data_IF_745358736784
#
_entry.id   IF_745358736784
#
_cell.length_a   1.000
_cell.length_b   1.000
_cell.length_c   1.000
_cell.angle_alpha   90.00
_cell.angle_beta   90.00
_cell.angle_gamma   90.00
#
_symmetry.space_group_name_H-M   'P 1'
#
loop_
_entity.id
_entity.type
_entity.pdbx_description
1 polymer ?
2 water ?
#
# COMPACT_ATOMS: atom_id res chain seq x y z
N UNK A 4 -10.31 -29.09 0.45
CA UNK A 4 -9.67 -29.12 -0.90
C UNK A 4 -10.30 -28.05 -1.79
N UNK A 5 -9.50 -27.48 -2.69
CA UNK A 5 -10.00 -26.44 -3.59
C UNK A 5 -9.39 -26.42 -4.97
N UNK A 6 -10.17 -25.93 -5.93
CA UNK A 6 -9.78 -25.84 -7.33
C UNK A 6 -8.38 -25.30 -7.66
N UNK A 7 -7.89 -24.32 -6.92
CA UNK A 7 -6.57 -23.82 -7.23
C UNK A 7 -5.51 -24.87 -6.86
N UNK A 8 -5.85 -25.75 -5.92
CA UNK A 8 -4.93 -26.81 -5.52
C UNK A 8 -4.92 -27.84 -6.66
N UNK A 9 -6.10 -28.17 -7.14
CA UNK A 9 -6.28 -29.13 -8.23
C UNK A 9 -5.53 -28.63 -9.47
N UNK A 10 -5.51 -27.31 -9.66
CA UNK A 10 -4.86 -26.72 -10.83
C UNK A 10 -3.42 -26.27 -10.63
N UNK A 11 -2.91 -26.39 -9.40
CA UNK A 11 -1.55 -25.97 -9.10
C UNK A 11 -0.49 -26.55 -10.05
N UNK A 12 -0.55 -27.85 -10.26
CA UNK A 12 0.42 -28.51 -11.13
C UNK A 12 0.50 -27.83 -12.49
N UNK A 13 -0.66 -27.64 -13.12
CA UNK A 13 -0.72 -27.00 -14.42
C UNK A 13 -0.26 -25.54 -14.33
N UNK A 14 -0.67 -24.86 -13.27
CA UNK A 14 -0.29 -23.46 -13.09
C UNK A 14 1.22 -23.26 -12.94
N UNK A 15 1.87 -24.09 -12.12
CA UNK A 15 3.30 -23.94 -11.93
C UNK A 15 4.06 -24.17 -13.23
N UNK A 16 3.61 -25.15 -14.01
CA UNK A 16 4.23 -25.48 -15.27
C UNK A 16 4.22 -24.25 -16.17
N UNK A 17 3.02 -23.68 -16.34
CA UNK A 17 2.85 -22.48 -17.16
C UNK A 17 3.68 -21.31 -16.63
N UNK A 18 3.62 -21.09 -15.32
CA UNK A 18 4.36 -19.99 -14.71
C UNK A 18 5.87 -20.11 -14.91
N UNK A 19 6.40 -21.32 -14.75
CA UNK A 19 7.83 -21.57 -14.92
C UNK A 19 8.29 -21.27 -16.34
N UNK A 20 7.61 -21.84 -17.32
CA UNK A 20 7.98 -21.60 -18.71
C UNK A 20 7.92 -20.11 -18.99
N UNK A 21 6.88 -19.48 -18.48
CA UNK A 21 6.72 -18.04 -18.66
C UNK A 21 7.95 -17.33 -18.09
N UNK A 22 8.46 -17.83 -16.97
CA UNK A 22 9.63 -17.22 -16.34
C UNK A 22 10.89 -17.45 -17.16
N UNK A 23 10.99 -18.62 -17.79
CA UNK A 23 12.17 -18.92 -18.59
C UNK A 23 12.26 -17.98 -19.78
N UNK A 24 11.12 -17.70 -20.39
CA UNK A 24 11.08 -16.78 -21.52
C UNK A 24 11.56 -15.40 -21.04
N UNK A 25 11.06 -14.97 -19.89
CA UNK A 25 11.44 -13.67 -19.33
C UNK A 25 12.94 -13.57 -19.01
N UNK A 26 13.52 -14.66 -18.51
CA UNK A 26 14.94 -14.70 -18.17
C UNK A 26 15.78 -14.68 -19.44
N UNK A 27 15.33 -15.42 -20.44
CA UNK A 27 16.01 -15.52 -21.72
C UNK A 27 16.04 -14.16 -22.41
N UNK A 28 15.09 -13.30 -22.08
CA UNK A 28 15.02 -11.98 -22.70
C UNK A 28 15.55 -10.88 -21.78
N UNK A 29 16.23 -11.27 -20.70
CA UNK A 29 16.76 -10.29 -19.78
C UNK A 29 15.73 -9.28 -19.33
N UNK A 30 14.51 -9.74 -19.08
CA UNK A 30 13.43 -8.85 -18.67
C UNK A 30 12.95 -9.14 -17.24
N UNK A 31 13.88 -9.56 -16.39
CA UNK A 31 13.59 -9.86 -14.98
C UNK A 31 14.61 -9.11 -14.14
N UNK A 32 14.14 -8.27 -13.23
CA UNK A 32 15.03 -7.49 -12.37
C UNK A 32 16.12 -8.38 -11.75
N UNK A 33 17.37 -8.11 -12.13
CA UNK A 33 18.54 -8.86 -11.67
C UNK A 33 18.68 -9.11 -10.17
N UNK A 34 18.37 -8.12 -9.35
CA UNK A 34 18.48 -8.24 -7.90
C UNK A 34 17.66 -9.37 -7.32
N UNK A 35 16.60 -9.78 -8.00
CA UNK A 35 15.76 -10.85 -7.46
C UNK A 35 15.76 -12.18 -8.24
N UNK A 36 16.65 -12.35 -9.20
CA UNK A 36 16.67 -13.61 -9.95
C UNK A 36 16.96 -14.82 -9.04
N UNK A 37 17.98 -14.74 -8.18
CA UNK A 37 18.22 -15.92 -7.34
C UNK A 37 16.99 -16.21 -6.49
N UNK A 38 16.53 -15.19 -5.78
CA UNK A 38 15.36 -15.30 -4.90
C UNK A 38 14.19 -15.98 -5.60
N UNK A 39 13.89 -15.55 -6.81
CA UNK A 39 12.79 -16.13 -7.56
C UNK A 39 13.04 -17.61 -7.85
N UNK A 40 14.25 -17.96 -8.27
CA UNK A 40 14.58 -19.35 -8.57
C UNK A 40 14.48 -20.24 -7.33
N UNK A 41 14.92 -19.72 -6.19
CA UNK A 41 14.83 -20.48 -4.95
C UNK A 41 13.37 -20.77 -4.60
N UNK A 42 12.51 -19.76 -4.75
CA UNK A 42 11.09 -19.93 -4.43
C UNK A 42 10.44 -20.98 -5.31
N UNK A 43 10.78 -20.97 -6.61
CA UNK A 43 10.24 -21.94 -7.55
C UNK A 43 10.81 -23.33 -7.29
N UNK A 44 12.01 -23.36 -6.68
CA UNK A 44 12.64 -24.63 -6.38
C UNK A 44 11.92 -25.36 -5.24
N UNK A 45 10.96 -24.65 -4.61
CA UNK A 45 10.13 -25.30 -3.60
C UNK A 45 8.83 -25.85 -4.19
N UNK A 46 8.50 -27.09 -3.85
CA UNK A 46 7.35 -27.78 -4.41
C UNK A 46 6.01 -27.06 -4.37
N UNK A 47 5.70 -26.45 -3.22
CA UNK A 47 4.40 -25.78 -3.08
C UNK A 47 4.28 -24.31 -3.49
N UNK A 48 5.24 -23.80 -4.25
CA UNK A 48 5.20 -22.41 -4.68
C UNK A 48 5.69 -22.21 -6.10
N UNK A 49 5.39 -21.04 -6.65
CA UNK A 49 5.82 -20.64 -7.98
C UNK A 49 5.65 -19.14 -8.06
N UNK A 50 6.42 -18.48 -8.92
CA UNK A 50 6.35 -17.03 -9.00
C UNK A 50 5.77 -16.51 -10.29
N UNK A 51 5.09 -15.36 -10.19
CA UNK A 51 4.52 -14.71 -11.36
C UNK A 51 5.28 -13.38 -11.44
N UNK A 52 4.98 -12.56 -12.43
CA UNK A 52 5.68 -11.29 -12.61
C UNK A 52 5.95 -10.53 -11.30
N UNK A 53 7.26 -10.39 -11.04
CA UNK A 53 7.63 -9.64 -9.87
C UNK A 53 8.65 -8.54 -10.20
N UNK A 54 9.10 -7.77 -9.21
CA UNK A 54 10.04 -6.71 -9.47
C UNK A 54 10.71 -6.18 -8.21
N UNK A 55 11.91 -5.63 -8.37
CA UNK A 55 12.65 -5.10 -7.24
C UNK A 55 12.24 -3.64 -6.97
N UNK A 56 12.78 -3.07 -5.90
CA UNK A 56 12.47 -1.70 -5.57
C UNK A 56 12.82 -0.78 -6.72
N UNK A 57 12.24 0.42 -6.72
CA UNK A 57 12.53 1.36 -7.78
C UNK A 57 12.15 2.77 -7.40
N UNK A 58 12.93 3.71 -7.92
CA UNK A 58 12.73 5.13 -7.71
C UNK A 58 12.32 5.64 -9.08
N UNK A 59 11.42 6.62 -9.12
CA UNK A 59 10.97 7.15 -10.40
C UNK A 59 10.51 8.58 -10.29
N UNK A 60 10.38 9.20 -11.45
CA UNK A 60 9.92 10.58 -11.61
C UNK A 60 8.90 10.48 -12.73
N UNK A 61 7.66 10.89 -12.46
CA UNK A 61 6.62 10.82 -13.49
C UNK A 61 5.59 11.94 -13.36
N UNK A 62 4.97 12.31 -14.49
CA UNK A 62 3.95 13.35 -14.48
C UNK A 62 2.59 12.76 -14.80
N UNK A 63 1.56 13.28 -14.14
CA UNK A 63 0.19 12.81 -14.30
C UNK A 63 -0.80 13.85 -13.79
N UNK A 64 -1.89 14.07 -14.54
CA UNK A 64 -2.23 13.44 -15.81
C UNK A 64 -1.50 14.07 -17.00
N UNK A 65 -0.59 13.32 -17.59
CA UNK A 65 0.18 13.81 -18.73
C UNK A 65 -0.77 14.36 -19.79
N UNK A 66 -0.25 15.22 -20.66
CA UNK A 66 -1.01 15.83 -21.76
C UNK A 66 -0.26 15.73 -23.09
N UNK A 67 -0.20 14.50 -23.63
CA UNK A 67 0.57 14.31 -24.85
C UNK A 67 0.05 13.15 -25.71
N UNK A 68 0.79 12.03 -25.67
CA UNK A 68 0.42 10.88 -26.49
C UNK A 68 -0.80 10.14 -25.93
N UNK A 69 -1.76 10.93 -25.43
CA UNK A 69 -2.97 10.34 -24.86
C UNK A 69 -2.65 9.24 -23.85
N UNK A 70 -1.79 9.60 -22.88
CA UNK A 70 -1.42 8.64 -21.85
C UNK A 70 -1.46 9.28 -20.46
N UNK A 71 -2.28 8.67 -19.58
CA UNK A 71 -2.43 9.21 -18.24
C UNK A 71 -1.08 9.32 -17.53
N UNK A 72 -0.14 8.38 -17.55
CA UNK A 72 1.10 8.54 -16.80
C UNK A 72 2.31 8.41 -17.71
N UNK A 73 3.21 9.37 -17.57
CA UNK A 73 4.43 9.38 -18.35
C UNK A 73 5.59 9.41 -17.36
N UNK A 74 6.51 8.47 -17.50
CA UNK A 74 7.67 8.38 -16.61
C UNK A 74 8.86 9.14 -17.18
N UNK A 75 9.35 10.12 -16.43
CA UNK A 75 10.49 10.93 -16.89
C UNK A 75 11.82 10.29 -16.49
N UNK A 76 11.75 9.28 -15.64
CA UNK A 76 12.95 8.59 -15.20
C UNK A 76 12.61 7.41 -14.33
N UNK A 77 13.38 6.33 -14.45
CA UNK A 77 13.16 5.11 -13.67
C UNK A 77 14.49 4.49 -13.27
N UNK A 78 14.66 4.25 -11.98
CA UNK A 78 15.90 3.66 -11.47
C UNK A 78 15.61 2.54 -10.50
N UNK A 79 16.29 1.40 -10.69
CA UNK A 79 16.14 0.24 -9.83
C UNK A 79 17.40 0.12 -8.97
N UNK A 80 17.83 1.26 -8.43
CA UNK A 80 19.03 1.35 -7.59
C UNK A 80 19.03 2.72 -6.90
N UNK A 81 19.97 2.94 -5.99
CA UNK A 81 20.06 4.25 -5.34
C UNK A 81 20.32 5.22 -6.47
N UNK A 82 19.84 6.46 -6.36
CA UNK A 82 20.04 7.42 -7.42
C UNK A 82 20.93 8.58 -7.04
N UNK A 83 21.41 9.31 -8.03
CA UNK A 83 22.26 10.47 -7.78
C UNK A 83 21.39 11.70 -8.05
N UNK A 84 21.65 12.75 -7.30
CA UNK A 84 20.90 13.99 -7.43
C UNK A 84 20.72 14.51 -8.86
N UNK A 85 21.83 14.62 -9.61
CA UNK A 85 21.75 15.17 -10.96
C UNK A 85 20.96 14.35 -11.98
N UNK A 86 20.83 13.05 -11.73
CA UNK A 86 20.05 12.18 -12.62
C UNK A 86 18.58 12.59 -12.45
N UNK A 87 18.18 12.72 -11.19
CA UNK A 87 16.80 13.08 -10.87
C UNK A 87 16.45 14.47 -11.41
N UNK A 88 17.38 15.41 -11.28
CA UNK A 88 17.15 16.77 -11.76
C UNK A 88 16.93 16.78 -13.25
N UNK A 89 17.66 15.93 -13.95
CA UNK A 89 17.58 15.84 -15.39
C UNK A 89 16.22 15.30 -15.80
N UNK A 90 15.70 14.37 -15.02
CA UNK A 90 14.39 13.80 -15.32
C UNK A 90 13.34 14.88 -15.13
N UNK A 91 13.44 15.56 -13.99
CA UNK A 91 12.52 16.63 -13.64
C UNK A 91 12.42 17.75 -14.68
N UNK A 92 13.55 18.13 -15.28
CA UNK A 92 13.55 19.21 -16.27
C UNK A 92 12.63 18.89 -17.43
N UNK A 93 12.39 17.60 -17.64
CA UNK A 93 11.54 17.15 -18.74
C UNK A 93 10.06 17.31 -18.45
N UNK A 94 9.73 17.74 -17.23
CA UNK A 94 8.34 17.93 -16.85
C UNK A 94 7.64 18.99 -17.69
N UNK A 95 6.41 18.71 -18.12
CA UNK A 95 5.65 19.67 -18.93
C UNK A 95 4.22 19.90 -18.44
N UNK A 96 3.45 18.83 -18.29
CA UNK A 96 2.06 18.97 -17.86
C UNK A 96 1.65 18.01 -16.75
N UNK A 97 0.52 18.32 -16.13
CA UNK A 97 0.03 17.49 -15.05
C UNK A 97 0.82 17.67 -13.78
N UNK A 98 0.63 16.75 -12.85
CA UNK A 98 1.33 16.81 -11.57
C UNK A 98 2.63 16.04 -11.70
N UNK A 99 3.68 16.58 -11.08
CA UNK A 99 4.98 15.95 -11.10
C UNK A 99 5.20 15.25 -9.77
N UNK A 100 5.52 13.96 -9.86
CA UNK A 100 5.75 13.12 -8.68
C UNK A 100 7.09 12.41 -8.67
N UNK A 101 7.67 12.30 -7.48
CA UNK A 101 8.90 11.55 -7.30
C UNK A 101 8.43 10.36 -6.44
N UNK A 102 8.55 9.16 -6.99
CA UNK A 102 8.09 7.95 -6.32
C UNK A 102 9.17 6.96 -5.88
N UNK A 103 8.88 6.25 -4.80
CA UNK A 103 9.77 5.21 -4.29
C UNK A 103 8.79 4.06 -4.12
N UNK A 104 9.06 2.97 -4.81
CA UNK A 104 8.20 1.78 -4.72
C UNK A 104 9.00 0.60 -4.19
N UNK A 105 8.40 -0.10 -3.26
CA UNK A 105 8.98 -1.27 -2.62
C UNK A 105 9.06 -2.42 -3.61
N UNK A 106 9.97 -3.38 -3.36
CA UNK A 106 10.04 -4.52 -4.27
C UNK A 106 8.71 -5.25 -4.09
N UNK A 107 8.27 -5.95 -5.13
CA UNK A 107 7.01 -6.68 -5.04
C UNK A 107 7.18 -8.08 -5.60
N UNK A 108 6.70 -9.06 -4.85
CA UNK A 108 6.80 -10.46 -5.29
C UNK A 108 5.41 -11.08 -5.30
N UNK A 109 5.10 -11.76 -6.39
CA UNK A 109 3.83 -12.44 -6.50
C UNK A 109 4.17 -13.91 -6.56
N UNK A 110 3.59 -14.66 -5.64
CA UNK A 110 3.89 -16.07 -5.54
C UNK A 110 2.65 -16.94 -5.47
N UNK A 111 2.56 -17.90 -6.39
CA UNK A 111 1.44 -18.80 -6.38
C UNK A 111 1.70 -19.83 -5.30
N UNK A 112 0.64 -20.26 -4.62
CA UNK A 112 0.76 -21.27 -3.57
C UNK A 112 -0.15 -22.45 -3.89
N UNK A 113 0.28 -23.63 -3.46
CA UNK A 113 -0.47 -24.86 -3.70
C UNK A 113 -1.70 -25.00 -2.81
N UNK A 114 -1.58 -24.60 -1.55
CA UNK A 114 -2.68 -24.67 -0.60
C UNK A 114 -2.75 -23.43 0.27
N UNK A 115 -3.83 -23.32 1.03
CA UNK A 115 -4.05 -22.19 1.92
C UNK A 115 -2.96 -22.19 2.99
N UNK A 116 -2.60 -23.38 3.43
CA UNK A 116 -1.58 -23.59 4.45
C UNK A 116 -0.24 -23.04 3.96
N UNK A 117 0.10 -23.33 2.72
CA UNK A 117 1.36 -22.86 2.13
C UNK A 117 1.35 -21.35 2.05
N UNK A 118 0.21 -20.80 1.62
CA UNK A 118 0.06 -19.36 1.49
C UNK A 118 0.29 -18.64 2.81
N UNK A 119 -0.39 -19.09 3.85
CA UNK A 119 -0.28 -18.45 5.15
C UNK A 119 1.13 -18.48 5.76
N UNK A 120 1.87 -19.54 5.48
CA UNK A 120 3.21 -19.68 6.00
C UNK A 120 4.15 -18.73 5.29
N UNK A 121 3.93 -18.58 3.98
CA UNK A 121 4.73 -17.67 3.17
C UNK A 121 4.49 -16.23 3.65
N UNK A 122 3.24 -15.89 3.94
CA UNK A 122 2.89 -14.55 4.41
C UNK A 122 3.54 -14.22 5.75
N UNK A 123 3.44 -15.13 6.73
CA UNK A 123 4.02 -14.88 8.04
C UNK A 123 5.54 -14.76 7.95
N UNK A 124 6.15 -15.60 7.11
CA UNK A 124 7.59 -15.56 6.93
C UNK A 124 7.99 -14.22 6.30
N UNK A 125 7.20 -13.78 5.32
CA UNK A 125 7.48 -12.52 4.64
C UNK A 125 7.35 -11.36 5.62
N UNK A 126 6.27 -11.35 6.39
CA UNK A 126 6.06 -10.28 7.36
C UNK A 126 7.21 -10.22 8.37
N UNK A 127 7.63 -11.37 8.87
CA UNK A 127 8.69 -11.39 9.87
C UNK A 127 10.04 -10.92 9.30
N UNK A 128 10.12 -10.90 7.96
CA UNK A 128 11.34 -10.42 7.31
C UNK A 128 11.28 -8.91 7.02
N UNK A 129 10.22 -8.27 7.55
CA UNK A 129 10.10 -6.82 7.39
C UNK A 129 9.04 -6.45 6.34
N UNK A 130 8.56 -7.40 5.55
CA UNK A 130 7.56 -7.06 4.54
C UNK A 130 6.17 -7.14 5.16
N UNK A 131 5.79 -6.07 5.84
CA UNK A 131 4.53 -5.97 6.54
C UNK A 131 3.28 -5.89 5.65
N UNK A 132 3.44 -5.55 4.37
CA UNK A 132 2.28 -5.47 3.50
C UNK A 132 2.09 -6.72 2.66
N UNK A 133 2.62 -7.84 3.15
CA UNK A 133 2.45 -9.10 2.46
C UNK A 133 1.09 -9.65 2.81
N UNK A 134 0.44 -10.31 1.86
CA UNK A 134 -0.88 -10.85 2.08
C UNK A 134 -1.29 -11.76 0.93
N UNK A 135 -2.53 -12.22 0.98
CA UNK A 135 -3.10 -13.05 -0.06
C UNK A 135 -3.89 -12.08 -0.95
N UNK A 136 -3.38 -11.87 -2.16
CA UNK A 136 -3.97 -10.94 -3.13
C UNK A 136 -5.21 -11.41 -3.85
N UNK A 137 -5.26 -12.70 -4.19
CA UNK A 137 -6.41 -13.20 -4.92
C UNK A 137 -6.53 -14.71 -4.87
N UNK A 138 -7.75 -15.20 -5.01
CA UNK A 138 -8.07 -16.62 -5.04
C UNK A 138 -9.10 -16.91 -6.13
N UNK A 139 -8.64 -17.65 -7.15
CA UNK A 139 -9.55 -18.10 -8.19
C UNK A 139 -9.61 -19.62 -8.22
N UNK A 140 -10.39 -20.14 -9.18
CA UNK A 140 -10.39 -21.59 -9.36
C UNK A 140 -9.14 -22.04 -10.12
N UNK A 141 -8.21 -21.09 -10.36
CA UNK A 141 -6.97 -21.44 -11.07
C UNK A 141 -5.74 -21.30 -10.17
N UNK A 142 -5.67 -20.22 -9.38
CA UNK A 142 -4.48 -20.04 -8.56
C UNK A 142 -4.71 -19.11 -7.35
N UNK A 143 -3.79 -19.23 -6.40
CA UNK A 143 -3.81 -18.41 -5.20
C UNK A 143 -2.53 -17.61 -5.27
N UNK A 144 -2.66 -16.28 -5.34
CA UNK A 144 -1.49 -15.42 -5.41
C UNK A 144 -1.22 -14.74 -4.08
N UNK A 145 0.02 -14.87 -3.61
CA UNK A 145 0.47 -14.24 -2.37
C UNK A 145 1.28 -13.03 -2.80
N UNK A 146 1.08 -11.90 -2.14
CA UNK A 146 1.83 -10.70 -2.48
C UNK A 146 2.76 -10.33 -1.34
N UNK A 147 4.04 -10.18 -1.66
CA UNK A 147 5.04 -9.80 -0.70
C UNK A 147 5.44 -8.37 -1.03
N UNK A 148 5.30 -7.48 -0.06
CA UNK A 148 5.63 -6.07 -0.26
C UNK A 148 6.03 -5.44 1.06
N UNK A 149 6.89 -4.44 1.02
CA UNK A 149 7.35 -3.76 2.23
C UNK A 149 6.59 -2.45 2.38
N UNK A 150 6.99 -1.64 3.36
CA UNK A 150 6.28 -0.39 3.66
C UNK A 150 6.97 0.95 3.41
N UNK A 151 8.20 0.96 2.90
CA UNK A 151 8.91 2.23 2.71
C UNK A 151 8.60 2.99 1.44
N UNK A 152 7.31 3.09 1.15
CA UNK A 152 6.82 3.78 -0.04
C UNK A 152 6.90 5.30 0.07
N UNK A 153 7.10 5.98 -1.06
CA UNK A 153 7.14 7.44 -1.08
C UNK A 153 6.42 7.98 -2.31
N UNK A 154 5.63 9.03 -2.09
CA UNK A 154 4.88 9.70 -3.14
C UNK A 154 5.04 11.22 -2.94
N UNK A 155 6.11 11.78 -3.49
CA UNK A 155 6.38 13.21 -3.33
C UNK A 155 5.95 14.11 -4.47
N UNK A 156 5.04 15.05 -4.17
CA UNK A 156 4.56 16.01 -5.16
C UNK A 156 5.65 17.07 -5.30
N UNK A 157 6.19 17.26 -6.49
CA UNK A 157 7.25 18.25 -6.68
C UNK A 157 6.89 19.44 -7.56
N UNK A 158 5.79 19.31 -8.29
CA UNK A 158 5.38 20.40 -9.16
C UNK A 158 4.12 20.11 -9.92
N UNK A 159 3.66 21.09 -10.67
CA UNK A 159 2.47 20.93 -11.48
C UNK A 159 2.51 21.81 -12.71
N UNK A 160 1.91 21.31 -13.78
CA UNK A 160 1.85 22.03 -15.06
C UNK A 160 3.15 22.72 -15.48
N UNK A 161 4.25 21.99 -15.37
CA UNK A 161 5.53 22.54 -15.78
C UNK A 161 6.27 23.32 -14.72
N UNK A 162 5.57 23.78 -13.70
CA UNK A 162 6.22 24.56 -12.64
C UNK A 162 6.80 23.66 -11.55
N UNK A 163 8.10 23.74 -11.34
CA UNK A 163 8.78 22.95 -10.33
C UNK A 163 8.75 23.76 -9.02
N UNK A 164 8.08 23.22 -8.01
CA UNK A 164 7.96 23.92 -6.74
C UNK A 164 9.18 23.83 -5.83
N UNK A 165 10.11 22.95 -6.13
CA UNK A 165 11.28 22.81 -5.29
C UNK A 165 12.60 23.12 -5.96
N UNK A 166 13.60 23.41 -5.15
CA UNK A 166 14.93 23.71 -5.67
C UNK A 166 15.86 22.53 -5.48
N UNK A 167 17.11 22.74 -5.86
CA UNK A 167 18.13 21.70 -5.79
C UNK A 167 18.42 21.19 -4.39
N UNK A 168 18.58 22.09 -3.42
CA UNK A 168 18.88 21.63 -2.07
C UNK A 168 17.76 20.79 -1.45
N UNK A 169 16.52 21.19 -1.68
CA UNK A 169 15.39 20.45 -1.15
C UNK A 169 15.36 19.07 -1.80
N UNK A 170 15.45 19.04 -3.12
CA UNK A 170 15.44 17.79 -3.84
C UNK A 170 16.56 16.89 -3.36
N UNK A 171 17.67 17.51 -2.94
CA UNK A 171 18.78 16.75 -2.43
C UNK A 171 18.38 15.95 -1.19
N UNK A 172 17.67 16.58 -0.27
CA UNK A 172 17.22 15.90 0.94
C UNK A 172 16.32 14.73 0.54
N UNK A 173 15.39 14.99 -0.38
CA UNK A 173 14.48 13.95 -0.80
C UNK A 173 15.24 12.74 -1.34
N UNK A 174 16.17 12.97 -2.25
CA UNK A 174 16.95 11.89 -2.83
C UNK A 174 17.59 11.05 -1.73
N UNK A 175 18.24 11.71 -0.76
CA UNK A 175 18.88 10.98 0.34
C UNK A 175 17.88 10.04 1.02
N UNK A 176 16.69 10.58 1.29
CA UNK A 176 15.63 9.83 1.94
C UNK A 176 15.17 8.64 1.11
N UNK A 177 15.05 8.82 -0.20
CA UNK A 177 14.64 7.73 -1.07
C UNK A 177 15.71 6.63 -1.08
N UNK A 178 16.98 7.02 -1.10
CA UNK A 178 18.07 6.04 -1.09
C UNK A 178 18.08 5.28 0.22
N UNK A 179 17.78 5.96 1.32
CA UNK A 179 17.72 5.31 2.62
C UNK A 179 16.70 4.20 2.54
N UNK A 180 15.58 4.47 1.89
CA UNK A 180 14.50 3.49 1.76
C UNK A 180 14.93 2.33 0.86
N UNK A 181 15.59 2.65 -0.24
CA UNK A 181 16.04 1.61 -1.16
C UNK A 181 17.00 0.65 -0.44
N UNK A 182 17.98 1.20 0.25
CA UNK A 182 18.94 0.37 0.97
C UNK A 182 18.21 -0.55 1.95
N UNK A 183 17.10 -0.07 2.51
CA UNK A 183 16.34 -0.88 3.45
C UNK A 183 15.60 -2.01 2.72
N UNK A 184 15.18 -1.76 1.47
CA UNK A 184 14.49 -2.79 0.71
C UNK A 184 15.44 -3.94 0.49
N UNK A 185 16.66 -3.59 0.11
CA UNK A 185 17.70 -4.57 -0.18
C UNK A 185 18.01 -5.44 1.03
N UNK A 186 18.15 -4.83 2.20
CA UNK A 186 18.44 -5.60 3.39
C UNK A 186 17.27 -6.51 3.78
N UNK A 187 16.04 -6.02 3.68
CA UNK A 187 14.88 -6.85 4.01
C UNK A 187 14.77 -7.97 2.99
N UNK A 188 15.25 -7.69 1.77
CA UNK A 188 15.18 -8.67 0.69
C UNK A 188 16.28 -9.72 0.86
N UNK A 189 17.32 -9.38 1.63
CA UNK A 189 18.40 -10.31 1.88
C UNK A 189 17.95 -11.26 2.99
N UNK A 190 17.33 -10.72 4.02
CA UNK A 190 16.83 -11.52 5.13
C UNK A 190 15.84 -12.56 4.61
N UNK A 191 14.91 -12.12 3.77
CA UNK A 191 13.90 -13.02 3.20
C UNK A 191 14.52 -14.18 2.41
N UNK A 192 15.56 -13.88 1.64
CA UNK A 192 16.19 -14.91 0.84
C UNK A 192 16.92 -15.95 1.69
N UNK A 193 17.48 -15.52 2.80
CA UNK A 193 18.20 -16.45 3.68
C UNK A 193 17.25 -17.36 4.45
N UNK A 194 16.05 -16.86 4.74
CA UNK A 194 15.08 -17.65 5.49
C UNK A 194 14.15 -18.46 4.61
N UNK A 195 14.21 -18.23 3.31
CA UNK A 195 13.33 -18.93 2.38
C UNK A 195 13.57 -20.44 2.28
N UNK A 196 14.80 -20.87 2.52
CA UNK A 196 15.17 -22.28 2.46
C UNK A 196 14.38 -23.16 3.43
N UNK A 197 14.19 -22.66 4.65
CA UNK A 197 13.47 -23.40 5.68
C UNK A 197 12.02 -23.65 5.29
N UNK A 198 11.48 -22.79 4.44
CA UNK A 198 10.10 -22.89 4.00
C UNK A 198 9.86 -24.19 3.23
N UNK A 199 10.94 -24.78 2.72
CA UNK A 199 10.84 -26.02 1.97
C UNK A 199 10.47 -27.18 2.90
N UNK A 200 9.28 -27.73 2.69
CA UNK A 200 8.78 -28.83 3.49
C UNK A 200 8.52 -28.38 4.93
N UNK B 5 -13.32 -23.09 8.20
CA UNK B 5 -13.35 -24.21 9.19
C UNK B 5 -13.10 -23.65 10.58
N UNK B 6 -11.84 -23.59 10.99
CA UNK B 6 -11.45 -23.05 12.27
C UNK B 6 -12.10 -21.68 12.49
N UNK B 7 -11.84 -20.77 11.56
CA UNK B 7 -12.40 -19.42 11.65
C UNK B 7 -13.88 -19.48 11.31
N UNK B 8 -14.29 -20.47 10.52
CA UNK B 8 -15.68 -20.61 10.16
C UNK B 8 -16.48 -21.07 11.37
N UNK B 9 -15.91 -22.03 12.11
CA UNK B 9 -16.54 -22.55 13.32
C UNK B 9 -16.56 -21.49 14.41
N UNK B 10 -15.56 -20.60 14.36
CA UNK B 10 -15.45 -19.54 15.36
C UNK B 10 -16.06 -18.22 14.92
N UNK B 11 -16.54 -18.15 13.68
CA UNK B 11 -17.12 -16.92 13.16
C UNK B 11 -18.21 -16.33 14.04
N UNK B 12 -19.21 -17.15 14.32
CA UNK B 12 -20.34 -16.75 15.14
C UNK B 12 -19.93 -15.97 16.40
N UNK B 13 -18.96 -16.47 17.14
CA UNK B 13 -18.53 -15.79 18.36
C UNK B 13 -17.60 -14.62 18.08
N UNK B 14 -16.77 -14.73 17.04
CA UNK B 14 -15.85 -13.65 16.70
C UNK B 14 -16.64 -12.40 16.29
N UNK B 15 -17.80 -12.59 15.68
CA UNK B 15 -18.61 -11.44 15.27
C UNK B 15 -19.20 -10.77 16.51
N UNK B 16 -19.57 -11.59 17.49
CA UNK B 16 -20.14 -11.07 18.71
C UNK B 16 -19.12 -10.20 19.43
N UNK B 17 -17.90 -10.70 19.56
CA UNK B 17 -16.84 -9.97 20.23
C UNK B 17 -16.56 -8.64 19.50
N UNK B 18 -16.60 -8.70 18.17
CA UNK B 18 -16.35 -7.52 17.34
C UNK B 18 -17.45 -6.49 17.51
N UNK B 19 -18.70 -6.94 17.52
CA UNK B 19 -19.83 -6.04 17.68
C UNK B 19 -19.80 -5.37 19.04
N UNK B 20 -19.28 -6.07 20.05
CA UNK B 20 -19.19 -5.49 21.37
C UNK B 20 -18.16 -4.37 21.34
N UNK B 21 -17.01 -4.66 20.77
CA UNK B 21 -15.95 -3.65 20.67
C UNK B 21 -16.46 -2.47 19.89
N UNK B 22 -17.11 -2.74 18.75
CA UNK B 22 -17.62 -1.67 17.93
C UNK B 22 -18.58 -0.84 18.77
N UNK B 23 -19.43 -1.52 19.53
CA UNK B 23 -20.41 -0.86 20.39
C UNK B 23 -19.74 0.07 21.39
N UNK B 24 -18.70 -0.41 22.06
CA UNK B 24 -17.97 0.41 23.01
C UNK B 24 -17.38 1.60 22.26
N UNK B 25 -16.59 1.32 21.23
CA UNK B 25 -15.94 2.37 20.44
C UNK B 25 -16.89 3.48 20.02
N UNK B 26 -18.15 3.13 19.75
CA UNK B 26 -19.14 4.11 19.34
C UNK B 26 -19.58 5.02 20.47
N UNK B 27 -19.83 4.44 21.65
CA UNK B 27 -20.24 5.26 22.78
C UNK B 27 -19.11 6.15 23.28
N UNK B 28 -17.87 5.70 23.01
CA UNK B 28 -16.70 6.49 23.40
C UNK B 28 -16.26 7.43 22.28
N UNK B 29 -17.01 7.39 21.15
CA UNK B 29 -16.74 8.32 20.06
C UNK B 29 -15.35 8.11 19.45
N UNK B 30 -14.90 6.86 19.34
CA UNK B 30 -13.59 6.57 18.78
C UNK B 30 -13.59 6.30 17.28
N UNK B 31 -14.75 5.99 16.73
CA UNK B 31 -14.84 5.69 15.30
C UNK B 31 -15.15 6.94 14.47
N UNK B 32 -14.41 7.10 13.37
CA UNK B 32 -14.73 8.19 12.46
C UNK B 32 -16.20 8.16 12.04
N UNK B 33 -16.96 9.13 12.57
CA UNK B 33 -18.37 9.21 12.19
C UNK B 33 -18.53 9.31 10.65
N UNK B 34 -17.39 9.46 9.96
CA UNK B 34 -17.39 9.46 8.50
C UNK B 34 -17.94 8.14 7.94
N UNK B 35 -17.36 7.03 8.37
CA UNK B 35 -17.75 5.71 7.88
C UNK B 35 -18.61 4.89 8.83
N UNK B 36 -19.34 5.54 9.73
CA UNK B 36 -20.17 4.79 10.65
C UNK B 36 -21.29 4.03 9.94
N UNK B 37 -21.98 4.67 8.98
CA UNK B 37 -23.05 3.93 8.31
C UNK B 37 -22.50 2.75 7.52
N UNK B 38 -21.33 2.92 6.92
CA UNK B 38 -20.71 1.85 6.15
C UNK B 38 -20.38 0.66 7.06
N UNK B 39 -19.91 0.97 8.25
CA UNK B 39 -19.56 -0.09 9.21
C UNK B 39 -20.81 -0.80 9.66
N UNK B 40 -21.87 -0.04 9.92
CA UNK B 40 -23.10 -0.68 10.37
C UNK B 40 -23.63 -1.54 9.23
N UNK B 41 -23.58 -1.03 8.01
CA UNK B 41 -24.06 -1.78 6.85
C UNK B 41 -23.34 -3.12 6.65
N UNK B 42 -22.01 -3.12 6.77
CA UNK B 42 -21.25 -4.35 6.61
C UNK B 42 -21.67 -5.36 7.65
N UNK B 43 -21.76 -4.91 8.91
CA UNK B 43 -22.14 -5.77 10.00
C UNK B 43 -23.57 -6.32 9.89
N UNK B 44 -24.38 -5.67 9.08
CA UNK B 44 -25.75 -6.10 8.86
C UNK B 44 -25.76 -7.33 7.96
N UNK B 45 -24.66 -7.55 7.23
CA UNK B 45 -24.56 -8.74 6.37
C UNK B 45 -24.13 -9.90 7.28
N UNK B 46 -24.86 -11.00 7.18
CA UNK B 46 -24.62 -12.18 8.00
C UNK B 46 -23.18 -12.69 8.09
N UNK B 47 -22.54 -12.87 6.94
CA UNK B 47 -21.19 -13.40 6.88
C UNK B 47 -20.00 -12.45 7.07
N UNK B 48 -20.27 -11.20 7.42
CA UNK B 48 -19.17 -10.27 7.63
C UNK B 48 -19.31 -9.57 8.99
N UNK B 49 -18.21 -8.99 9.45
CA UNK B 49 -18.17 -8.21 10.67
C UNK B 49 -16.95 -7.29 10.56
N UNK B 50 -16.98 -6.16 11.25
CA UNK B 50 -15.87 -5.21 11.19
C UNK B 50 -15.03 -5.16 12.45
N UNK B 51 -13.77 -4.76 12.26
CA UNK B 51 -12.79 -4.58 13.32
C UNK B 51 -12.17 -3.22 13.02
N UNK B 52 -11.32 -2.72 13.93
CA UNK B 52 -10.70 -1.40 13.75
C UNK B 52 -10.47 -0.93 12.31
N UNK B 53 -11.07 0.25 12.06
CA UNK B 53 -10.92 0.80 10.72
C UNK B 53 -10.84 2.37 10.71
N UNK B 54 -10.53 3.01 9.58
CA UNK B 54 -10.44 4.47 9.50
C UNK B 54 -10.88 4.95 8.11
N UNK B 55 -11.38 6.18 8.03
CA UNK B 55 -11.87 6.69 6.74
C UNK B 55 -10.85 7.47 5.90
N UNK B 56 -9.57 7.32 6.21
CA UNK B 56 -8.54 8.02 5.47
C UNK B 56 -8.15 9.27 6.21
N UNK B 57 -6.90 9.69 6.10
CA UNK B 57 -6.52 10.89 6.84
C UNK B 57 -5.41 11.75 6.26
N UNK B 58 -5.50 13.04 6.55
CA UNK B 58 -4.51 14.01 6.12
C UNK B 58 -3.80 14.36 7.42
N UNK B 59 -2.46 14.42 7.41
CA UNK B 59 -1.71 14.72 8.63
C UNK B 59 -0.49 15.60 8.41
N UNK B 60 -0.23 16.44 9.41
CA UNK B 60 0.95 17.29 9.45
C UNK B 60 1.59 16.75 10.71
N UNK B 61 2.74 16.11 10.58
CA UNK B 61 3.38 15.59 11.77
C UNK B 61 4.89 15.71 11.73
N UNK B 62 5.52 15.60 12.89
CA UNK B 62 6.96 15.69 12.91
C UNK B 62 7.57 14.40 13.44
N UNK B 63 8.68 14.01 12.82
CA UNK B 63 9.35 12.79 13.23
C UNK B 63 10.86 12.98 13.06
N UNK B 64 11.65 12.11 13.69
CA UNK B 64 13.10 12.23 13.55
C UNK B 64 13.47 11.95 12.10
N UNK B 65 12.84 10.94 11.52
CA UNK B 65 13.11 10.56 10.14
C UNK B 65 11.85 10.01 9.48
N UNK B 66 11.80 10.09 8.16
CA UNK B 66 10.65 9.59 7.41
C UNK B 66 10.40 8.14 7.76
N UNK B 67 9.13 7.77 7.93
CA UNK B 67 8.78 6.40 8.25
C UNK B 67 8.93 6.00 9.70
N UNK B 68 9.40 6.93 10.53
CA UNK B 68 9.61 6.66 11.94
C UNK B 68 8.33 6.83 12.76
N UNK B 69 7.50 5.79 12.75
CA UNK B 69 6.23 5.83 13.47
C UNK B 69 6.35 5.83 14.99
N UNK B 70 7.35 5.12 15.51
CA UNK B 70 7.56 5.06 16.96
C UNK B 70 7.74 6.45 17.58
N UNK B 71 8.35 7.37 16.84
CA UNK B 71 8.59 8.71 17.36
C UNK B 71 7.83 9.84 16.66
N UNK B 72 6.96 9.50 15.70
CA UNK B 72 6.21 10.53 14.99
C UNK B 72 5.16 11.16 15.89
N UNK B 73 4.98 12.47 15.76
CA UNK B 73 4.00 13.19 16.59
C UNK B 73 3.10 14.07 15.73
N UNK B 74 1.79 14.01 15.99
CA UNK B 74 0.79 14.78 15.24
C UNK B 74 0.66 16.23 15.69
N UNK B 75 0.72 17.14 14.73
CA UNK B 75 0.53 18.55 15.02
C UNK B 75 -0.87 18.90 14.48
N UNK B 76 -1.30 18.14 13.48
CA UNK B 76 -2.60 18.31 12.87
C UNK B 76 -3.01 17.00 12.21
N UNK B 77 -4.22 16.54 12.47
CA UNK B 77 -4.71 15.29 11.91
C UNK B 77 -6.20 15.44 11.55
N UNK B 78 -6.58 15.14 10.31
CA UNK B 78 -7.97 15.26 9.90
C UNK B 78 -8.43 14.10 9.02
N UNK B 79 -9.71 13.73 9.12
CA UNK B 79 -10.23 12.66 8.28
C UNK B 79 -11.33 13.21 7.36
N UNK B 80 -11.10 14.42 6.86
CA UNK B 80 -12.01 15.12 5.97
C UNK B 80 -11.14 16.13 5.24
N UNK B 81 -11.69 16.75 4.18
CA UNK B 81 -10.95 17.75 3.44
C UNK B 81 -10.59 18.88 4.38
N UNK B 82 -9.38 19.41 4.22
CA UNK B 82 -8.93 20.49 5.09
C UNK B 82 -8.75 21.80 4.38
N UNK B 83 -8.69 22.86 5.17
CA UNK B 83 -8.51 24.21 4.68
C UNK B 83 -7.01 24.57 4.80
N UNK B 84 -6.56 25.54 4.02
CA UNK B 84 -5.17 25.97 4.07
C UNK B 84 -4.89 26.54 5.47
N UNK B 85 -5.90 27.20 6.03
CA UNK B 85 -5.79 27.80 7.33
C UNK B 85 -5.41 26.78 8.41
N UNK B 86 -6.16 25.69 8.47
CA UNK B 86 -5.94 24.62 9.44
C UNK B 86 -4.52 24.08 9.31
N UNK B 87 -4.15 23.73 8.09
CA UNK B 87 -2.82 23.20 7.82
C UNK B 87 -1.76 24.19 8.30
N UNK B 88 -1.88 25.45 7.90
CA UNK B 88 -0.90 26.45 8.34
C UNK B 88 -0.78 26.49 9.87
N UNK B 89 -1.93 26.42 10.56
CA UNK B 89 -1.92 26.47 12.03
C UNK B 89 -1.17 25.28 12.64
N UNK B 90 -1.30 24.11 12.03
CA UNK B 90 -0.61 22.92 12.53
C UNK B 90 0.89 23.10 12.28
N UNK B 91 1.22 23.60 11.10
CA UNK B 91 2.60 23.85 10.72
C UNK B 91 3.31 24.78 11.73
N UNK B 92 2.66 25.87 12.10
CA UNK B 92 3.24 26.83 13.04
C UNK B 92 3.64 26.22 14.37
N UNK B 93 3.20 25.00 14.65
CA UNK B 93 3.56 24.36 15.92
C UNK B 93 4.86 23.57 15.81
N UNK B 94 5.45 23.56 14.62
CA UNK B 94 6.70 22.83 14.38
C UNK B 94 7.86 23.37 15.23
N UNK B 95 8.58 22.47 15.89
CA UNK B 95 9.70 22.84 16.73
C UNK B 95 10.97 22.09 16.34
N UNK B 96 10.89 20.75 16.39
CA UNK B 96 12.04 19.91 16.08
C UNK B 96 11.76 18.76 15.13
N UNK B 97 12.83 18.08 14.73
CA UNK B 97 12.71 16.97 13.81
C UNK B 97 12.28 17.39 12.43
N UNK B 98 11.84 16.43 11.63
CA UNK B 98 11.38 16.71 10.28
C UNK B 98 9.87 16.89 10.26
N UNK B 99 9.41 17.90 9.54
CA UNK B 99 7.98 18.18 9.39
C UNK B 99 7.47 17.55 8.09
N UNK B 100 6.47 16.68 8.20
CA UNK B 100 5.90 16.01 7.05
C UNK B 100 4.41 16.22 6.89
N UNK B 101 3.98 16.39 5.65
CA UNK B 101 2.57 16.50 5.33
C UNK B 101 2.23 15.16 4.72
N UNK B 102 1.28 14.45 5.31
CA UNK B 102 0.92 13.13 4.83
C UNK B 102 -0.54 12.98 4.46
N UNK B 103 -0.78 12.05 3.55
CA UNK B 103 -2.11 11.68 3.12
C UNK B 103 -2.07 10.15 3.08
N UNK B 104 -3.02 9.53 3.76
CA UNK B 104 -3.10 8.08 3.81
C UNK B 104 -4.53 7.66 3.51
N UNK B 105 -4.69 6.54 2.81
CA UNK B 105 -6.01 6.08 2.44
C UNK B 105 -6.74 5.36 3.56
N UNK B 106 -8.07 5.22 3.44
CA UNK B 106 -8.89 4.54 4.43
C UNK B 106 -8.42 3.10 4.53
N UNK B 107 -8.65 2.51 5.69
CA UNK B 107 -8.26 1.13 5.91
C UNK B 107 -9.40 0.47 6.66
N UNK B 108 -10.04 -0.51 6.02
CA UNK B 108 -11.13 -1.22 6.67
C UNK B 108 -10.68 -2.65 6.89
N UNK B 109 -10.98 -3.18 8.08
CA UNK B 109 -10.65 -4.55 8.39
C UNK B 109 -12.00 -5.22 8.61
N UNK B 110 -12.23 -6.28 7.84
CA UNK B 110 -13.49 -6.99 7.89
C UNK B 110 -13.29 -8.48 8.02
N UNK B 111 -13.94 -9.08 9.00
CA UNK B 111 -13.85 -10.51 9.19
C UNK B 111 -14.89 -11.15 8.28
N UNK B 112 -14.60 -12.36 7.81
CA UNK B 112 -15.48 -13.07 6.90
C UNK B 112 -15.72 -14.50 7.38
N UNK B 113 -16.94 -14.99 7.16
CA UNK B 113 -17.36 -16.32 7.55
C UNK B 113 -16.59 -17.43 6.84
N UNK B 114 -16.63 -17.39 5.51
CA UNK B 114 -15.95 -18.38 4.70
C UNK B 114 -14.97 -17.71 3.74
N UNK B 115 -14.04 -18.50 3.22
CA UNK B 115 -13.05 -18.01 2.28
C UNK B 115 -13.79 -17.36 1.11
N UNK B 116 -14.88 -18.00 0.68
CA UNK B 116 -15.69 -17.52 -0.43
C UNK B 116 -16.25 -16.11 -0.20
N UNK B 117 -16.70 -15.82 1.02
CA UNK B 117 -17.23 -14.50 1.32
C UNK B 117 -16.13 -13.45 1.19
N UNK B 118 -14.93 -13.81 1.63
CA UNK B 118 -13.77 -12.93 1.58
C UNK B 118 -13.43 -12.51 0.16
N UNK B 119 -13.41 -13.48 -0.75
CA UNK B 119 -13.11 -13.21 -2.16
C UNK B 119 -14.15 -12.29 -2.78
N UNK B 120 -15.41 -12.50 -2.43
CA UNK B 120 -16.48 -11.68 -2.97
C UNK B 120 -16.29 -10.23 -2.51
N UNK B 121 -15.99 -10.04 -1.23
CA UNK B 121 -15.77 -8.69 -0.71
C UNK B 121 -14.52 -8.08 -1.34
N UNK B 122 -13.45 -8.87 -1.44
CA UNK B 122 -12.22 -8.37 -2.07
C UNK B 122 -12.50 -7.90 -3.49
N UNK B 123 -13.17 -8.73 -4.28
CA UNK B 123 -13.49 -8.35 -5.64
C UNK B 123 -14.41 -7.15 -5.71
N UNK B 124 -15.35 -7.08 -4.77
CA UNK B 124 -16.29 -5.96 -4.72
C UNK B 124 -15.56 -4.66 -4.39
N UNK B 125 -14.65 -4.74 -3.42
CA UNK B 125 -13.87 -3.57 -3.01
C UNK B 125 -12.97 -3.08 -4.13
N UNK B 126 -12.38 -4.01 -4.86
CA UNK B 126 -11.49 -3.64 -5.96
C UNK B 126 -12.27 -2.92 -7.07
N UNK B 127 -13.46 -3.39 -7.41
CA UNK B 127 -14.22 -2.72 -8.45
C UNK B 127 -14.67 -1.34 -7.97
N UNK B 128 -14.76 -1.19 -6.65
CA UNK B 128 -15.18 0.08 -6.07
C UNK B 128 -14.03 1.07 -5.94
N UNK B 129 -12.85 0.70 -6.43
CA UNK B 129 -11.71 1.60 -6.37
C UNK B 129 -10.66 1.33 -5.30
N UNK B 130 -10.83 0.26 -4.53
CA UNK B 130 -9.86 -0.08 -3.49
C UNK B 130 -8.91 -1.16 -4.00
N UNK B 131 -8.01 -0.73 -4.88
CA UNK B 131 -7.04 -1.60 -5.52
C UNK B 131 -6.19 -2.46 -4.60
N UNK B 132 -5.86 -1.95 -3.43
CA UNK B 132 -5.04 -2.73 -2.51
C UNK B 132 -5.82 -3.64 -1.57
N UNK B 133 -7.05 -4.00 -1.93
CA UNK B 133 -7.84 -4.87 -1.06
C UNK B 133 -7.30 -6.30 -1.14
N UNK B 134 -7.40 -7.01 -0.02
CA UNK B 134 -6.85 -8.36 0.03
C UNK B 134 -7.22 -9.06 1.33
N UNK B 135 -6.75 -10.30 1.45
CA UNK B 135 -6.97 -11.10 2.65
C UNK B 135 -5.71 -10.88 3.46
N UNK B 136 -5.86 -10.14 4.55
CA UNK B 136 -4.75 -9.79 5.43
C UNK B 136 -4.24 -10.96 6.23
N UNK B 137 -5.15 -11.80 6.71
CA UNK B 137 -4.75 -12.94 7.51
C UNK B 137 -5.81 -14.00 7.66
N UNK B 138 -5.33 -15.23 7.80
CA UNK B 138 -6.19 -16.38 7.99
C UNK B 138 -5.59 -17.09 9.19
N UNK B 139 -6.40 -17.31 10.21
CA UNK B 139 -5.92 -17.99 11.41
C UNK B 139 -7.01 -18.90 11.94
N UNK B 140 -6.82 -19.40 13.15
CA UNK B 140 -7.80 -20.28 13.77
C UNK B 140 -9.03 -19.53 14.23
N UNK B 141 -8.84 -18.29 14.70
CA UNK B 141 -9.94 -17.48 15.20
C UNK B 141 -10.70 -16.70 14.13
N UNK B 142 -10.02 -16.17 13.11
CA UNK B 142 -10.71 -15.42 12.06
C UNK B 142 -9.96 -15.18 10.75
N UNK B 143 -10.72 -14.83 9.73
CA UNK B 143 -10.19 -14.53 8.40
C UNK B 143 -10.47 -13.04 8.17
N UNK B 144 -9.41 -12.26 8.08
CA UNK B 144 -9.52 -10.80 7.90
C UNK B 144 -9.23 -10.30 6.49
N UNK B 145 -10.15 -9.48 5.98
CA UNK B 145 -10.03 -8.86 4.67
C UNK B 145 -9.66 -7.38 4.89
N UNK B 146 -8.66 -6.90 4.15
CA UNK B 146 -8.22 -5.52 4.26
C UNK B 146 -8.59 -4.77 3.00
N UNK B 147 -9.38 -3.72 3.16
CA UNK B 147 -9.78 -2.90 2.04
C UNK B 147 -9.00 -1.59 2.16
N UNK B 148 -8.25 -1.26 1.12
CA UNK B 148 -7.44 -0.06 1.15
C UNK B 148 -7.22 0.46 -0.25
N UNK B 149 -6.99 1.76 -0.36
CA UNK B 149 -6.75 2.35 -1.66
C UNK B 149 -5.27 2.60 -1.82
N UNK B 150 -4.86 2.90 -3.06
CA UNK B 150 -3.47 3.14 -3.41
C UNK B 150 -2.96 4.58 -3.18
N UNK B 151 -3.84 5.55 -3.38
CA UNK B 151 -3.47 6.95 -3.23
C UNK B 151 -2.87 7.38 -1.90
N UNK B 152 -1.79 8.14 -1.98
CA UNK B 152 -1.14 8.70 -0.80
C UNK B 152 -0.23 9.86 -1.20
N UNK B 153 0.33 10.53 -0.21
CA UNK B 153 1.21 11.64 -0.45
C UNK B 153 2.14 11.82 0.74
N UNK B 154 3.38 12.16 0.44
CA UNK B 154 4.42 12.39 1.42
C UNK B 154 5.17 13.61 0.93
N UNK B 155 5.20 14.67 1.72
CA UNK B 155 5.91 15.88 1.36
C UNK B 155 6.67 16.45 2.56
N UNK B 156 7.96 16.66 2.40
CA UNK B 156 8.79 17.22 3.47
C UNK B 156 8.51 18.71 3.47
N UNK B 157 8.04 19.23 4.62
CA UNK B 157 7.69 20.65 4.75
C UNK B 157 8.79 21.50 5.34
N UNK B 158 9.63 20.88 6.19
CA UNK B 158 10.71 21.59 6.83
C UNK B 158 11.41 20.70 7.84
N UNK B 159 12.40 21.26 8.55
CA UNK B 159 13.14 20.51 9.55
C UNK B 159 13.73 21.40 10.64
N UNK B 160 13.72 20.88 11.86
CA UNK B 160 14.24 21.58 13.04
C UNK B 160 13.83 23.05 13.16
N UNK B 161 12.59 23.35 12.78
CA UNK B 161 12.10 24.71 12.89
C UNK B 161 12.10 25.52 11.61
N UNK B 162 12.87 25.09 10.62
CA UNK B 162 12.93 25.79 9.34
C UNK B 162 11.90 25.19 8.39
N UNK B 163 11.10 26.06 7.76
CA UNK B 163 10.09 25.62 6.82
C UNK B 163 10.60 25.82 5.40
N UNK B 164 10.55 24.75 4.59
CA UNK B 164 11.04 24.78 3.21
C UNK B 164 10.04 25.23 2.16
N UNK B 165 8.84 24.66 2.19
CA UNK B 165 7.82 24.98 1.20
C UNK B 165 7.32 26.40 1.16
N UNK B 166 7.10 26.89 -0.05
CA UNK B 166 6.59 28.23 -0.25
C UNK B 166 5.07 28.19 -0.20
N UNK B 167 4.44 29.32 -0.48
CA UNK B 167 2.99 29.40 -0.44
C UNK B 167 2.35 28.75 -1.65
N UNK B 168 2.90 28.98 -2.82
CA UNK B 168 2.35 28.39 -4.03
C UNK B 168 2.33 26.86 -3.85
N UNK B 169 3.47 26.31 -3.46
CA UNK B 169 3.63 24.88 -3.25
C UNK B 169 2.63 24.37 -2.19
N UNK B 170 2.58 25.00 -1.03
CA UNK B 170 1.65 24.54 0.00
C UNK B 170 0.22 24.57 -0.53
N UNK B 171 -0.07 25.66 -1.26
CA UNK B 171 -1.37 25.83 -1.92
C UNK B 171 -1.76 24.56 -2.67
N UNK B 172 -0.84 24.10 -3.56
CA UNK B 172 -1.10 22.92 -4.38
C UNK B 172 -1.19 21.66 -3.54
N UNK B 173 -0.25 21.49 -2.62
CA UNK B 173 -0.24 20.30 -1.77
C UNK B 173 -1.62 20.07 -1.16
N UNK B 174 -2.19 21.13 -0.61
CA UNK B 174 -3.50 21.08 0.03
C UNK B 174 -4.59 20.79 -1.00
N UNK B 175 -4.52 21.45 -2.16
CA UNK B 175 -5.50 21.23 -3.21
C UNK B 175 -5.48 19.76 -3.63
N UNK B 176 -4.30 19.24 -3.91
CA UNK B 176 -4.14 17.84 -4.32
C UNK B 176 -4.59 16.89 -3.24
N UNK B 177 -4.18 17.18 -2.00
CA UNK B 177 -4.54 16.34 -0.87
C UNK B 177 -6.04 16.24 -0.71
N UNK B 178 -6.73 17.36 -0.95
CA UNK B 178 -8.17 17.38 -0.82
C UNK B 178 -8.82 16.58 -1.95
N UNK B 179 -8.20 16.58 -3.14
CA UNK B 179 -8.74 15.81 -4.26
C UNK B 179 -8.66 14.31 -3.91
N UNK B 180 -7.57 13.90 -3.29
CA UNK B 180 -7.40 12.48 -2.92
C UNK B 180 -8.39 12.10 -1.82
N UNK B 181 -8.59 13.00 -0.86
CA UNK B 181 -9.50 12.76 0.24
C UNK B 181 -10.93 12.64 -0.28
N UNK B 182 -11.24 13.46 -1.29
CA UNK B 182 -12.57 13.43 -1.87
C UNK B 182 -12.76 12.07 -2.52
N UNK B 183 -11.74 11.60 -3.23
CA UNK B 183 -11.82 10.29 -3.86
C UNK B 183 -12.04 9.21 -2.80
N UNK B 184 -11.36 9.32 -1.65
CA UNK B 184 -11.54 8.32 -0.60
C UNK B 184 -13.00 8.28 -0.14
N UNK B 185 -13.58 9.45 0.15
CA UNK B 185 -14.98 9.50 0.57
C UNK B 185 -15.92 8.97 -0.53
N UNK B 186 -15.58 9.21 -1.79
CA UNK B 186 -16.43 8.73 -2.90
C UNK B 186 -16.38 7.22 -3.01
N UNK B 187 -15.17 6.67 -2.94
CA UNK B 187 -15.01 5.22 -3.04
C UNK B 187 -15.73 4.54 -1.87
N UNK B 188 -15.61 5.11 -0.67
CA UNK B 188 -16.26 4.52 0.51
C UNK B 188 -17.78 4.49 0.34
N UNK B 189 -18.33 5.54 -0.26
CA UNK B 189 -19.77 5.62 -0.48
C UNK B 189 -20.16 4.61 -1.57
N UNK B 190 -19.35 4.53 -2.60
CA UNK B 190 -19.61 3.59 -3.68
C UNK B 190 -19.72 2.21 -3.06
N UNK B 191 -18.73 1.85 -2.24
CA UNK B 191 -18.70 0.54 -1.60
C UNK B 191 -19.94 0.34 -0.74
N UNK B 192 -20.30 1.37 0.02
CA UNK B 192 -21.46 1.29 0.89
C UNK B 192 -22.75 0.98 0.14
N UNK B 193 -22.92 1.61 -1.01
CA UNK B 193 -24.15 1.40 -1.78
C UNK B 193 -24.17 0.03 -2.47
N UNK B 194 -22.96 -0.54 -2.63
CA UNK B 194 -22.86 -1.82 -3.33
C UNK B 194 -23.14 -3.00 -2.39
N UNK B 195 -23.19 -2.70 -1.09
CA UNK B 195 -23.43 -3.73 -0.11
C UNK B 195 -24.89 -4.20 -0.13
N UNK B 196 -25.21 -5.04 -1.14
CA UNK B 196 -26.55 -5.61 -1.22
C UNK B 196 -26.56 -7.06 -0.72
N UNK B 197 -27.73 -7.49 -0.23
CA UNK B 197 -27.82 -8.77 0.46
C UNK B 197 -27.18 -9.92 -0.33
N UNK B 198 -27.70 -10.12 -1.56
CA UNK B 198 -27.20 -11.24 -2.36
C UNK B 198 -27.35 -10.96 -3.85
#
# INVERSE_FOLDING_TARGET
XLLYMRFTENFERAKKEALMSLEIALRKGEVDEDIIPLLKKINSIENYFTTSSCSGRISVMEMPHFGDKVNAKWLGKWHREVSLYEVLEAIKKHRSGQLWFLVRSPILHVGAKTLEDAVKLVNLAVSCGFKYSNIKSISNKKLIVEIRSTERMDVLLGENGEIFVGEEYLNKIVEIANDQMRRFKEKLKRLESKINALNR
XLLYMRFTENFERAKKEALMSLEIALRKGEVDEDIIPLLKKINSIENYFTTSSCSGRISVMEMPHFGDKVNAKWLGKWHREVSLYEVLEAIKKHRSGQLWFLVRSPILHVGAKTLEDAVKLVNLAVSCGFKYSNIKSISNKKLIVEIRSTERMDVLLGENGEIFVGEEYLNKIVEIANDQMRRFKEKLKRLESKINALNR
#
